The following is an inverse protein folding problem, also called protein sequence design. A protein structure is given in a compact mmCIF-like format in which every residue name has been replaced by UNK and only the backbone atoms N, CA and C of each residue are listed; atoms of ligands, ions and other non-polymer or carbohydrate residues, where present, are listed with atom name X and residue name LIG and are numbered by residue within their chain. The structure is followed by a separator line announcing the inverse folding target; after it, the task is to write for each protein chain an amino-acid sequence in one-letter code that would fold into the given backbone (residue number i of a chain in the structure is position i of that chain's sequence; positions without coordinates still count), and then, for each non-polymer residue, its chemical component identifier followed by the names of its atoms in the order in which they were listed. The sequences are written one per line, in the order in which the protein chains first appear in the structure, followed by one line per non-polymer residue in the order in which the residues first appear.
data_IF_946182234340
#
_entry.id   IF_946182234340
#
_cell.length_a   1.000
_cell.length_b   1.000
_cell.length_c   1.000
_cell.angle_alpha   90.00
_cell.angle_beta   90.00
_cell.angle_gamma   90.00
#
_symmetry.space_group_name_H-M   'P 1'
#
loop_
_entity.id
_entity.type
_entity.pdbx_description
1 polymer ?
#
# COMPACT_ATOMS: atom_id res chain seq x y z
N UNK A 1 12.39 4.94 12.43
CA UNK A 1 12.46 4.04 10.56
C UNK A 1 11.41 5.06 9.81
N UNK A 2 10.80 5.88 10.20
CA UNK A 2 10.21 6.79 9.26
C UNK A 2 10.85 7.32 8.44
N UNK A 3 11.99 7.50 8.16
CA UNK A 3 12.92 8.61 7.60
C UNK A 3 13.76 7.69 6.34
N UNK A 4 13.64 5.78 7.08
CA UNK A 4 14.11 4.97 5.59
C UNK A 4 12.89 4.81 4.91
N UNK A 5 11.82 4.62 5.59
CA UNK A 5 10.42 3.94 4.92
C UNK A 5 10.01 5.24 3.88
N UNK A 6 10.27 6.37 4.15
CA UNK A 6 10.14 7.83 3.27
C UNK A 6 10.83 8.04 1.91
N UNK A 7 12.46 7.29 2.61
CA UNK A 7 13.21 7.35 1.29
C UNK A 7 12.94 6.49 0.11
N UNK A 8 12.62 5.12 0.78
CA UNK A 8 12.15 3.71 0.28
C UNK A 8 10.98 4.04 -0.86
N UNK A 9 9.78 4.59 -0.18
CA UNK A 9 8.48 4.86 -1.08
C UNK A 9 8.40 5.69 -2.19
N UNK A 10 9.55 6.99 -1.69
CA UNK A 10 9.79 7.58 -3.17
C UNK A 10 10.88 6.88 -4.12
N UNK A 11 11.40 6.37 -4.09
CA UNK A 11 12.35 5.24 -5.06
C UNK A 11 11.30 4.51 -5.56
N UNK A 12 10.31 3.59 -4.76
CA UNK A 12 9.66 3.01 -5.24
C UNK A 12 8.44 3.15 -6.07
N UNK A 13 8.15 4.78 -6.09
CA UNK A 13 6.96 5.37 -6.63
C UNK A 13 7.63 5.54 -7.69
N UNK A 14 8.86 6.13 -8.05
CA UNK A 14 9.89 6.30 -9.04
C UNK A 14 9.96 4.94 -10.13
N UNK A 15 10.50 4.08 -9.46
CA UNK A 15 10.72 3.30 -10.04
C UNK A 15 9.36 2.04 -11.05
N UNK A 16 8.02 2.23 -10.09
CA UNK A 16 6.88 1.45 -10.56
C UNK A 16 6.21 3.07 -11.76
N UNK A 17 6.66 3.70 -11.37
CA UNK A 17 6.21 4.77 -12.36
C UNK A 17 7.02 4.79 -13.78
N UNK A 18 7.89 5.00 -13.54
CA UNK A 18 9.12 4.59 -15.17
C UNK A 18 8.81 3.52 -15.68
N UNK A 19 8.55 2.56 -15.05
CA UNK A 19 8.35 0.79 -16.19
C UNK A 19 7.27 1.03 -16.10
N UNK A 20 5.95 1.44 -15.98
CA UNK A 20 4.96 1.71 -16.38
C UNK A 20 4.75 2.67 -17.22
N UNK A 21 5.51 4.09 -17.46
CA UNK A 21 5.68 4.36 -18.77
C UNK A 21 5.93 3.77 -19.86
N UNK A 22 7.38 3.10 -19.63
CA UNK A 22 7.85 2.31 -20.77
C UNK A 22 6.71 1.34 -21.23
N UNK A 23 6.40 0.42 -20.51
CA UNK A 23 5.49 -0.14 -20.93
C UNK A 23 4.03 0.01 -21.55
N UNK A 24 3.31 1.60 -21.26
CA UNK A 24 2.43 2.47 -21.94
C UNK A 24 3.14 2.99 -23.64
N UNK A 25 4.19 3.26 -23.71
CA UNK A 25 4.66 4.19 -24.80
C UNK A 25 4.78 5.45 -25.23
N UNK A 26 3.43 5.86 -24.67
CA UNK A 26 2.65 6.81 -25.16
C UNK A 26 2.41 8.06 -23.73
N UNK A 27 1.54 7.77 -23.13
CA UNK A 27 1.18 8.21 -21.92
C UNK A 27 2.61 8.40 -20.50
N UNK A 28 2.63 9.40 -20.32
CA UNK A 28 3.37 10.26 -18.63
C UNK A 28 2.70 10.39 -17.95
N UNK A 29 2.88 9.97 -16.45
CA UNK A 29 2.34 10.48 -15.09
C UNK A 29 2.45 11.76 -15.04
N UNK A 30 1.53 12.31 -14.65
CA UNK A 30 1.44 13.83 -14.25
C UNK A 30 1.74 13.67 -12.68
N UNK A 31 2.72 14.33 -12.07
CA UNK A 31 2.76 14.78 -11.20
C UNK A 31 1.79 15.91 -10.55
N UNK A 32 1.60 15.62 -9.35
CA UNK A 32 1.20 16.81 -8.41
C UNK A 32 1.51 16.57 -6.90
N UNK A 33 1.85 17.61 -6.36
CA UNK A 33 2.98 17.69 -5.23
C UNK A 33 1.43 18.95 -4.09
N UNK A 34 1.91 18.03 -2.99
CA UNK A 34 0.54 18.60 -2.11
C UNK A 34 1.28 18.57 -0.68
N UNK A 35 0.73 19.94 -0.22
CA UNK A 35 0.96 19.92 1.42
C UNK A 35 -0.37 19.71 2.35
N UNK A 36 0.19 19.34 3.44
CA UNK A 36 -1.17 19.03 3.89
C UNK A 36 -1.03 20.11 5.39
N UNK A 37 -2.43 21.12 5.22
CA UNK A 37 -2.69 22.13 6.87
C UNK A 37 -2.61 20.56 7.79
N UNK A 38 -1.70 21.23 8.61
CA UNK A 38 -1.16 20.07 9.23
C UNK A 38 0.30 19.20 9.82
N UNK A 39 0.30 19.13 9.02
CA UNK A 39 1.61 18.54 8.76
C UNK A 39 2.03 17.71 7.43
N UNK A 40 3.17 17.44 6.92
CA UNK A 40 3.61 16.48 5.48
C UNK A 40 2.84 17.22 4.72
N UNK A 41 2.83 16.00 3.78
CA UNK A 41 1.86 16.42 2.07
C UNK A 41 2.57 15.07 1.31
N UNK A 42 2.13 14.67 0.37
CA UNK A 42 2.34 13.68 -0.79
C UNK A 42 2.50 14.01 -2.17
N UNK A 43 2.84 13.01 -2.66
CA UNK A 43 2.86 13.48 -4.46
C UNK A 43 2.05 12.37 -5.04
N UNK A 44 1.46 12.65 -5.47
CA UNK A 44 0.40 11.97 -6.21
C UNK A 44 0.96 12.00 -7.77
N UNK A 45 0.77 10.49 -8.31
CA UNK A 45 0.76 10.41 -9.62
C UNK A 45 -0.18 9.74 -10.50
N UNK A 46 -0.45 10.57 -11.38
CA UNK A 46 -1.41 9.99 -12.41
C UNK A 46 -1.02 9.77 -14.05
N UNK A 47 -1.47 8.93 -14.37
CA UNK A 47 -1.68 7.83 -15.79
C UNK A 47 -2.94 8.48 -16.36
N UNK A 48 -3.00 8.83 -17.45
CA UNK A 48 -4.66 8.61 -18.24
C UNK A 48 -4.49 8.97 -19.68
N UNK A 49 -5.41 7.82 -20.64
CA UNK A 49 -5.76 7.96 -21.76
C UNK A 49 -3.99 7.53 -22.73
N UNK A 50 -3.55 6.42 -22.03
CA UNK A 50 -2.55 5.94 -22.47
C UNK A 50 -2.64 4.66 -23.29
N UNK A 51 -1.99 3.83 -24.41
CA UNK A 51 -2.49 2.76 -24.88
C UNK A 51 -1.92 1.62 -24.03
N UNK A 52 -1.63 1.62 -23.20
CA UNK A 52 -2.11 0.19 -22.39
C UNK A 52 -2.98 0.46 -21.08
N UNK A 53 -2.65 1.63 -20.31
CA UNK A 53 -3.24 2.10 -19.07
C UNK A 53 -4.34 3.25 -19.35
N UNK A 54 -5.93 2.36 -19.37
CA UNK A 54 -6.53 3.98 -19.86
C UNK A 54 -7.05 4.92 -18.51
N UNK A 55 -6.54 4.28 -17.07
CA UNK A 55 -6.21 5.28 -15.91
C UNK A 55 -5.62 4.30 -14.78
N UNK A 56 -4.27 5.16 -14.32
CA UNK A 56 -3.78 4.85 -12.98
C UNK A 56 -3.27 5.93 -12.22
N UNK A 57 -2.96 5.47 -10.90
CA UNK A 57 -2.14 6.51 -9.94
C UNK A 57 -1.48 5.46 -9.01
N UNK A 58 -0.23 6.43 -8.92
CA UNK A 58 1.02 6.02 -7.89
C UNK A 58 1.20 6.92 -7.01
N UNK A 59 0.58 6.95 -5.86
CA UNK A 59 0.31 8.04 -4.69
C UNK A 59 1.36 7.28 -3.81
N UNK A 60 1.68 8.64 -3.05
CA UNK A 60 2.95 8.57 -1.81
C UNK A 60 2.28 9.41 -0.92
N UNK A 61 2.51 9.12 0.71
CA UNK A 61 2.30 10.56 1.40
C UNK A 61 3.25 10.09 2.47
N UNK A 62 3.25 11.03 3.11
CA UNK A 62 4.09 11.36 4.67
C UNK A 62 3.27 12.56 5.12
N UNK A 63 2.97 12.12 5.93
CA UNK A 63 1.85 12.97 7.01
C UNK A 63 2.39 12.99 8.48
N UNK A 64 2.19 14.15 8.71
CA UNK A 64 2.06 13.99 10.52
C UNK A 64 1.50 15.14 11.35
N UNK A 65 1.44 14.68 12.68
CA UNK A 65 0.44 15.65 13.40
C UNK A 65 -0.57 15.48 14.44
N UNK A 66 -1.11 16.17 15.15
CA UNK A 66 -2.18 15.77 16.76
C UNK A 66 -2.80 14.91 15.80
N UNK A 67 -3.13 13.68 16.81
CA UNK A 67 -3.96 12.46 16.65
C UNK A 67 -5.81 13.06 16.84
N UNK A 68 -6.36 13.21 15.75
CA UNK A 68 -7.40 13.50 15.87
C UNK A 68 -8.24 12.85 16.77
N UNK A 69 -8.92 13.21 17.46
CA UNK A 69 -10.14 13.45 18.89
C UNK A 69 -10.47 11.56 18.88
N UNK A 70 -11.20 11.71 17.34
CA UNK A 70 -11.50 10.05 17.32
C UNK A 70 -10.65 8.93 17.26
N UNK A 71 -9.59 9.20 16.59
CA UNK A 71 -8.41 8.27 16.54
C UNK A 71 -7.72 8.00 18.15
N UNK A 72 -7.60 9.05 18.67
CA UNK A 72 -7.13 9.04 20.23
C UNK A 72 -7.99 8.21 21.34
N UNK A 73 -9.49 8.06 21.24
CA UNK A 73 -10.34 7.34 21.82
C UNK A 73 -10.25 5.67 21.04
N UNK A 74 -9.87 5.45 19.95
CA UNK A 74 -9.80 4.31 19.44
C UNK A 74 -8.12 3.96 19.66
N UNK A 75 -7.16 4.29 20.26
CA UNK A 75 -5.99 4.11 20.66
C UNK A 75 -6.01 4.38 22.29
N UNK A 76 -7.41 4.89 22.99
CA UNK A 76 -6.95 5.22 23.69
C UNK A 76 -5.81 6.18 24.59
N UNK A 77 -6.09 6.94 24.47
CA UNK A 77 -4.54 7.76 24.76
C UNK A 77 -5.14 9.45 24.56
N UNK A 78 -4.41 10.12 26.10
CA UNK A 78 -5.54 11.01 26.10
C UNK A 78 -4.68 12.16 25.03
N UNK A 79 -3.54 12.40 24.68
CA UNK A 79 -2.87 13.07 23.61
C UNK A 79 -2.12 12.39 22.90
N UNK A 80 -1.43 12.22 21.84
CA UNK A 80 -1.07 11.72 21.08
C UNK A 80 -0.62 12.44 19.68
N UNK A 81 0.65 11.97 19.40
CA UNK A 81 1.37 12.57 17.91
C UNK A 81 1.50 11.41 16.99
N UNK A 82 1.12 11.25 15.87
CA UNK A 82 1.59 10.52 14.79
C UNK A 82 2.28 11.03 13.66
N UNK A 83 3.11 9.66 13.05
CA UNK A 83 3.43 10.10 11.48
C UNK A 83 3.19 8.99 10.81
N UNK A 84 2.76 9.19 9.65
CA UNK A 84 2.24 8.39 8.45
C UNK A 84 2.52 8.25 7.62
N UNK A 85 3.03 7.39 6.56
CA UNK A 85 3.87 7.54 5.52
C UNK A 85 3.30 6.09 4.62
N UNK A 86 3.28 6.32 3.34
CA UNK A 86 2.84 4.86 2.42
C UNK A 86 2.82 5.50 0.88
N UNK A 87 3.09 3.85 0.28
CA UNK A 87 2.74 4.47 -1.29
C UNK A 87 1.16 3.56 -1.34
N UNK A 88 0.58 3.82 -1.92
CA UNK A 88 -1.07 3.20 -2.65
C UNK A 88 -0.79 3.34 -4.08
N UNK A 89 -1.25 2.48 -4.88
CA UNK A 89 -1.40 2.25 -6.48
C UNK A 89 -3.05 1.62 -6.60
N UNK A 90 -3.32 1.79 -7.63
CA UNK A 90 -4.40 1.51 -9.11
C UNK A 90 -4.20 1.29 -10.21
N UNK A 91 -4.03 0.22 -10.70
CA UNK A 91 -3.90 1.00 -11.91
C UNK A 91 -5.14 -0.19 -12.97
N UNK A 92 -5.43 0.42 -13.84
CA UNK A 92 -6.67 0.41 -14.75
C UNK A 92 -6.05 0.16 -16.30
N UNK A 93 -6.22 -1.05 -16.87
CA UNK A 93 -5.57 -1.24 -18.09
C UNK A 93 -6.59 -1.17 -19.34
N UNK A 94 -6.24 -0.75 -20.41
CA UNK A 94 -7.25 -0.44 -21.28
C UNK A 94 -8.20 -1.67 -21.54
N UNK A 95 -7.29 -2.83 -22.24
CA UNK A 95 -7.46 -3.90 -22.40
C UNK A 95 -8.42 -4.95 -21.27
N UNK A 96 -9.30 -5.34 -21.65
CA UNK A 96 -10.09 -6.51 -20.79
C UNK A 96 -9.15 -7.79 -20.41
N UNK A 97 -8.09 -8.25 -20.83
CA UNK A 97 -7.41 -9.21 -21.03
C UNK A 97 -6.28 -8.70 -20.07
N UNK A 98 -6.05 -7.57 -19.81
CA UNK A 98 -5.38 -7.48 -18.54
C UNK A 98 -5.96 -6.77 -16.80
N UNK A 99 -5.46 -7.66 -16.00
CA UNK A 99 -6.35 -7.20 -15.00
C UNK A 99 -5.76 -5.97 -14.37
N UNK A 100 -7.08 -5.73 -13.65
CA UNK A 100 -6.53 -4.57 -12.68
C UNK A 100 -5.74 -4.78 -11.53
N UNK A 101 -4.88 -3.63 -11.17
CA UNK A 101 -3.62 -4.25 -9.88
C UNK A 101 -3.98 -3.42 -8.69
N UNK A 102 -3.99 -3.35 -7.29
CA UNK A 102 -4.19 -2.57 -6.38
C UNK A 102 -3.30 -3.14 -5.52
N UNK A 103 -2.06 -2.24 -5.13
CA UNK A 103 -1.49 -2.50 -3.94
C UNK A 103 -1.29 -0.83 -2.88
N UNK A 104 -0.99 -1.51 -1.70
CA UNK A 104 -0.33 -0.28 -0.67
C UNK A 104 0.48 -1.23 -0.08
N UNK A 105 1.82 -0.42 0.51
CA UNK A 105 2.84 -0.27 1.41
C UNK A 105 2.55 1.31 2.60
N UNK A 106 2.25 0.35 3.68
CA UNK A 106 2.09 1.94 4.96
C UNK A 106 2.54 1.98 6.09
N UNK A 107 3.21 2.62 6.48
CA UNK A 107 3.93 2.51 7.74
C UNK A 107 3.40 3.42 8.63
N UNK A 108 3.47 3.68 10.00
CA UNK A 108 2.70 4.26 11.21
C UNK A 108 3.43 4.31 12.48
N UNK A 109 3.90 5.35 13.11
CA UNK A 109 5.04 5.71 14.13
C UNK A 109 3.90 6.73 15.03
N UNK A 110 3.25 6.10 16.30
CA UNK A 110 2.48 6.73 17.25
C UNK A 110 3.56 7.19 18.63
N UNK A 111 3.73 8.59 18.97
CA UNK A 111 4.02 9.05 19.50
C UNK A 111 3.01 9.62 21.19
N UNK A 112 4.21 10.19 22.21
CA UNK A 112 3.56 10.39 23.45
C UNK A 112 3.25 12.25 23.21
N UNK A 113 4.24 12.49 22.77
CA UNK A 113 4.31 14.59 22.70
C UNK A 113 4.87 14.59 20.94
N UNK A 114 4.98 16.06 21.09
CA UNK A 114 5.55 16.97 19.51
C UNK A 114 6.24 16.51 19.40
N UNK A 115 8.02 16.71 19.76
CA UNK A 115 9.00 16.27 19.28
C UNK A 115 8.91 15.07 18.76
N UNK A 116 8.17 14.33 18.77
CA UNK A 116 8.12 12.77 18.11
C UNK A 116 9.14 12.32 17.97
N UNK A 117 10.32 11.88 19.23
CA UNK A 117 11.93 11.57 19.35
C UNK A 117 11.45 10.04 19.62
N UNK A 118 10.42 9.82 20.88
CA UNK A 118 10.31 8.44 20.87
C UNK A 118 9.14 8.10 20.68
N UNK A 119 9.06 6.74 19.56
CA UNK A 119 7.84 5.79 19.27
C UNK A 119 7.46 4.98 20.18
N UNK A 120 6.29 5.36 20.70
CA UNK A 120 5.04 4.69 21.78
C UNK A 120 4.99 3.42 20.89
N UNK A 121 4.29 3.52 19.81
CA UNK A 121 3.82 2.55 18.91
C UNK A 121 4.51 2.80 17.22
N UNK A 122 4.21 1.14 16.74
CA UNK A 122 4.99 1.11 15.28
C UNK A 122 4.27 0.08 14.73
N UNK A 123 3.42 0.14 13.44
CA UNK A 123 3.60 -1.16 12.75
C UNK A 123 3.64 -0.51 11.02
N UNK A 124 3.54 -1.53 10.57
CA UNK A 124 2.90 -2.13 8.52
C UNK A 124 2.01 -2.46 8.79
N UNK A 125 1.50 -1.88 7.65
CA UNK A 125 0.28 -2.64 6.98
C UNK A 125 0.10 -2.50 5.40
N UNK A 126 -0.36 -3.53 4.45
CA UNK A 126 -0.14 -3.09 3.42
C UNK A 126 -0.68 -4.41 2.87
N UNK A 127 -0.40 -4.84 1.34
CA UNK A 127 -0.62 -5.68 0.64
C UNK A 127 -0.88 -5.29 -1.09
N UNK A 128 -1.23 -5.71 -1.64
CA UNK A 128 -1.16 -6.22 -3.58
C UNK A 128 -2.46 -7.54 -3.82
N UNK A 129 -3.27 -7.00 -4.82
CA UNK A 129 -4.27 -7.58 -5.01
C UNK A 129 -4.84 -7.61 -6.37
N UNK A 130 -5.41 -8.80 -7.13
CA UNK A 130 -5.57 -8.19 -8.75
C UNK A 130 -6.43 -9.02 -8.95
N UNK A 131 -7.54 -8.32 -9.54
CA UNK A 131 -8.78 -7.95 -10.21
C UNK A 131 -8.99 -8.27 -11.51
N UNK A 132 -8.69 -9.63 -11.97
CA UNK A 132 -9.39 -9.95 -13.45
C UNK A 132 -10.15 -9.69 -13.93
N UNK A 133 -10.46 -9.37 -15.22
CA UNK A 133 -12.06 -9.49 -15.68
C UNK A 133 -12.42 -10.42 -16.43
N UNK A 134 -11.14 -11.50 -17.43
CA UNK A 134 -11.11 -12.48 -17.84
C UNK A 134 -9.72 -13.13 -17.13
N UNK A 135 -10.31 -14.64 -16.30
CA UNK A 135 -9.48 -15.34 -15.79
C UNK A 135 -8.40 -15.94 -16.33
N UNK A 136 -7.65 -15.70 -16.56
CA UNK A 136 -5.87 -16.71 -16.72
C UNK A 136 -5.64 -17.39 -15.44
N UNK A 137 -5.35 -18.66 -15.41
CA UNK A 137 -5.10 -19.15 -14.36
C UNK A 137 -3.58 -19.42 -14.43
N UNK A 138 -2.84 -19.13 -14.93
CA UNK A 138 -1.35 -18.80 -15.07
C UNK A 138 -0.75 -17.60 -14.95
N UNK A 139 -1.75 -16.43 -14.51
CA UNK A 139 -1.88 -15.18 -14.48
C UNK A 139 -1.96 -15.11 -12.74
N UNK A 140 -2.61 -15.55 -12.56
CA UNK A 140 -3.17 -15.89 -10.96
C UNK A 140 -2.36 -17.06 -10.14
N UNK A 141 -1.49 -17.38 -10.90
CA UNK A 141 -0.73 -18.52 -10.47
C UNK A 141 0.73 -17.94 -10.11
N UNK A 142 1.18 -17.22 -11.20
CA UNK A 142 2.36 -16.28 -11.41
C UNK A 142 2.02 -15.25 -10.30
N UNK A 143 1.35 -14.44 -10.23
CA UNK A 143 0.62 -13.72 -9.05
C UNK A 143 1.27 -13.83 -7.88
N UNK A 144 0.40 -14.55 -7.18
CA UNK A 144 0.65 -15.75 -6.35
C UNK A 144 2.01 -16.24 -5.48
N UNK A 145 2.69 -16.88 -6.71
CA UNK A 145 3.80 -17.70 -6.33
C UNK A 145 5.22 -16.51 -6.16
N UNK A 146 4.88 -14.92 -6.55
CA UNK A 146 5.65 -13.91 -6.70
C UNK A 146 5.52 -13.28 -5.42
N UNK A 147 4.52 -13.41 -4.33
CA UNK A 147 3.91 -12.82 -3.36
C UNK A 147 4.17 -13.91 -1.98
N UNK A 148 4.11 -15.31 -2.64
CA UNK A 148 4.71 -16.05 -1.71
C UNK A 148 6.48 -16.01 -1.72
N UNK A 149 6.73 -16.15 -2.54
CA UNK A 149 8.32 -16.06 -2.99
C UNK A 149 9.01 -15.05 -1.78
N UNK A 150 8.35 -13.50 -1.92
CA UNK A 150 8.74 -12.80 -1.45
C UNK A 150 8.32 -12.53 0.40
N UNK A 151 7.30 -13.74 1.30
CA UNK A 151 7.09 -14.24 2.29
C UNK A 151 7.83 -14.87 2.74
N UNK A 152 7.88 -15.71 1.75
CA UNK A 152 9.29 -16.86 2.20
C UNK A 152 10.26 -16.86 2.59
N UNK A 153 10.97 -15.44 2.68
CA UNK A 153 12.09 -14.92 2.77
C UNK A 153 12.08 -14.70 4.62
N UNK A 154 10.97 -14.25 4.74
CA UNK A 154 10.52 -13.55 6.37
C UNK A 154 9.86 -15.20 6.79
N UNK A 155 9.30 -15.67 6.68
CA UNK A 155 8.73 -16.75 7.82
C UNK A 155 7.82 -17.07 6.57
N UNK A 156 7.35 -18.54 6.88
CA UNK A 156 6.64 -19.64 5.83
C UNK A 156 4.94 -19.64 6.28
N UNK A 157 5.06 -18.49 7.26
CA UNK A 157 3.76 -18.70 8.08
C UNK A 157 3.37 -17.29 7.45
N UNK A 158 3.85 -16.69 6.70
CA UNK A 158 3.09 -14.78 6.43
C UNK A 158 2.02 -15.08 5.27
N UNK A 159 2.79 -15.69 4.15
CA UNK A 159 1.80 -15.60 2.62
C UNK A 159 1.12 -16.94 2.69
N UNK A 160 0.56 -17.51 4.28
CA UNK A 160 -0.72 -18.54 4.22
C UNK A 160 -1.20 -17.79 5.09
N UNK A 161 -1.36 -16.76 6.02
CA UNK A 161 -2.30 -15.64 6.85
C UNK A 161 -2.25 -14.55 5.74
N UNK A 162 -1.50 -13.75 5.28
CA UNK A 162 -1.73 -12.59 4.83
C UNK A 162 -2.75 -12.56 2.77
N UNK A 163 -2.04 -13.84 2.84
CA UNK A 163 -3.81 -14.46 1.62
C UNK A 163 -4.96 -14.56 2.04
N UNK A 164 -4.97 -15.51 3.24
CA UNK A 164 -6.78 -15.47 3.78
C UNK A 164 -6.81 -14.11 4.20
N UNK A 165 -6.29 -13.31 5.46
CA UNK A 165 -6.77 -12.09 5.08
C UNK A 165 -7.15 -11.20 4.18
N UNK A 166 -6.45 -10.84 2.64
CA UNK A 166 -7.13 -10.53 1.56
C UNK A 166 -8.16 -10.89 1.33
N UNK A 167 -8.14 -12.21 1.20
CA UNK A 167 -9.84 -12.89 0.79
C UNK A 167 -11.25 -12.47 1.40
N UNK A 168 -10.56 -12.49 2.89
CA UNK A 168 -11.88 -11.82 3.54
C UNK A 168 -11.59 -10.34 3.56
N UNK A 169 -10.81 -9.42 3.65
CA UNK A 169 -11.18 -8.11 3.44
C UNK A 169 -11.81 -7.38 2.04
N UNK A 170 -11.25 -7.90 1.07
CA UNK A 170 -11.80 -7.70 -0.23
C UNK A 170 -12.81 -8.88 -0.46
N UNK A 171 -13.96 -9.02 0.25
CA UNK A 171 -15.28 -9.61 0.12
C UNK A 171 -16.22 -8.49 0.00
N UNK A 172 -16.88 -8.50 -1.27
CA UNK A 172 -18.06 -8.07 -1.21
C UNK A 172 -19.89 -9.07 -0.36
N UNK A 173 -20.00 -8.09 0.38
CA UNK A 173 -20.81 -9.35 1.29
C UNK A 173 -22.23 -9.77 0.62
N UNK A 174 -22.57 -8.58 0.29
CA UNK A 174 -23.79 -8.45 -0.24
C UNK A 174 -24.42 -9.07 -2.00
N UNK A 175 -22.91 -9.78 -2.40
CA UNK A 175 -22.79 -9.68 -3.78
C UNK A 175 -22.74 -11.63 -3.45
N UNK A 176 -21.97 -12.16 -2.39
CA UNK A 176 -21.20 -13.52 -1.98
C UNK A 176 -20.56 -13.45 -2.65
N UNK A 177 -19.45 -12.59 -3.21
CA UNK A 177 -18.18 -12.65 -3.96
C UNK A 177 -17.16 -11.44 -3.38
N UNK A 178 -15.63 -12.24 -3.99
CA UNK A 178 -14.42 -11.25 -3.73
C UNK A 178 -14.56 -10.18 -4.97
N UNK A 179 -13.50 -9.33 -4.82
CA UNK A 179 -13.62 -8.31 -5.78
C UNK A 179 -12.73 -9.36 -6.84
N UNK A 180 -11.81 -10.05 -6.77
CA UNK A 180 -10.71 -10.39 -7.44
C UNK A 180 -9.94 -11.91 -7.02
N UNK A 181 -9.17 -11.74 -7.51
CA UNK A 181 -8.31 -13.43 -7.14
C UNK A 181 -7.32 -13.03 -5.61
N UNK A 182 -7.75 -12.09 -5.14
CA UNK A 182 -6.88 -11.63 -3.67
C UNK A 182 -5.62 -11.49 -4.21
N UNK A 183 -4.61 -12.01 -3.13
CA UNK A 183 -3.29 -11.10 -2.76
C UNK A 183 -2.59 -11.46 -1.47
N UNK A 184 -2.13 -10.61 -1.06
CA UNK A 184 -1.75 -10.21 0.42
C UNK A 184 -2.20 -9.34 0.59
N UNK A 185 -2.83 -9.26 1.92
CA UNK A 185 -3.53 -8.33 2.82
C UNK A 185 -2.70 -8.43 4.35
N UNK A 186 -2.58 -7.75 5.05
CA UNK A 186 -1.88 -7.12 6.08
C UNK A 186 -1.98 -5.64 6.89
N UNK A 187 -2.75 -5.92 8.22
CA UNK A 187 -2.36 -4.94 8.78
C UNK A 187 -2.19 -4.75 10.15
N UNK A 188 -1.50 -3.62 11.44
CA UNK A 188 -0.67 -3.87 12.29
C UNK A 188 -0.01 -4.94 12.68
N UNK A 189 1.11 -4.94 11.54
CA UNK A 189 2.28 -5.74 11.40
C UNK A 189 3.16 -4.74 12.56
N UNK A 190 3.11 -5.19 13.60
CA UNK A 190 4.13 -4.67 14.98
C UNK A 190 5.58 -5.93 14.59
N UNK A 191 6.36 -4.72 15.33
CA UNK A 191 7.47 -5.40 15.57
C UNK A 191 7.19 -5.99 16.78
N UNK A 192 8.01 -7.52 17.22
CA UNK A 192 7.94 -8.53 18.27
C UNK A 192 9.59 -8.98 18.45
N UNK A 193 9.95 -9.95 19.36
CA UNK A 193 11.02 -10.59 19.36
C UNK A 193 11.83 -11.67 18.29
N UNK A 194 10.90 -11.77 17.17
CA UNK A 194 11.89 -12.68 16.32
C UNK A 194 11.68 -11.66 15.10
N UNK A 195 10.85 -10.69 14.78
CA UNK A 195 10.91 -9.29 13.75
C UNK A 195 10.96 -7.93 14.67
N UNK A 196 12.10 -7.42 13.67
CA UNK A 196 12.44 -6.13 13.63
C UNK A 196 11.42 -5.25 13.01
N UNK A 197 11.50 -3.68 13.40
CA UNK A 197 10.52 -2.95 12.16
C UNK A 197 11.51 -2.59 11.22
N UNK A 198 12.52 -3.06 11.27
CA UNK A 198 13.56 -3.06 10.18
C UNK A 198 13.36 -4.34 9.07
#
# INVERSE_FOLDING_TARGET
MKNRFKAYIRNLQDEICDRLEQIDGKSRFRHDDWDREGGGGGHSRVIEKGDVFEKGGVNISSVHGELPELIRKRFEVEQGWFWAGGLSLVIHPQSPMVPTVHANYRYFELYDDSNMNDVRDQWFGGGADLTPYYLWDKDAVHFHQVLKNACDKHGKDLYPRFKKECDEYFYNDHRSEGRGVGGLFFDYLRPNEERSAE
#
